data_IF_527405975385
#
_entry.id   IF_527405975385
#
_cell.length_a   1.000
_cell.length_b   1.000
_cell.length_c   1.000
_cell.angle_alpha   90.00
_cell.angle_beta   90.00
_cell.angle_gamma   90.00
#
_symmetry.space_group_name_H-M   'P 1'
#
loop_
_entity.id
_entity.type
_entity.pdbx_description
1 polymer ?
#
# COMPACT_ATOMS: atom_id res chain seq x y z
N UNK A 1 13.29 -14.12 49.43
CA UNK A 1 12.02 -13.41 48.95
C UNK A 1 11.63 -14.19 47.62
N UNK A 2 10.54 -15.16 47.06
CA UNK A 2 10.28 -15.97 46.10
C UNK A 2 9.80 -14.25 44.91
N UNK A 3 10.92 -14.22 44.03
CA UNK A 3 10.27 -13.10 42.79
C UNK A 3 9.64 -14.29 41.95
N UNK A 4 8.49 -14.16 41.71
CA UNK A 4 7.27 -15.21 40.73
C UNK A 4 7.16 -14.39 39.06
N UNK A 5 8.30 -13.24 38.98
CA UNK A 5 8.49 -12.90 37.87
C UNK A 5 10.24 -12.92 37.28
N UNK A 6 10.37 -13.75 38.21
CA UNK A 6 12.01 -13.78 37.54
C UNK A 6 11.87 -14.80 36.07
N UNK A 7 10.91 -14.97 35.68
CA UNK A 7 10.80 -16.17 34.86
C UNK A 7 10.15 -15.82 33.70
N UNK A 8 9.51 -14.17 33.82
CA UNK A 8 8.40 -13.50 33.27
C UNK A 8 9.65 -12.26 32.07
N UNK A 9 10.24 -12.48 30.87
CA UNK A 9 10.50 -11.54 29.85
C UNK A 9 9.50 -10.57 30.07
N UNK A 10 9.87 -9.18 30.60
CA UNK A 10 8.85 -7.97 30.88
C UNK A 10 8.80 -6.96 29.68
N UNK A 11 10.16 -7.18 29.41
CA UNK A 11 10.65 -6.38 27.71
C UNK A 11 9.62 -7.02 26.56
N UNK A 12 9.30 -8.45 26.72
CA UNK A 12 8.58 -9.13 25.92
C UNK A 12 6.86 -8.72 26.30
N UNK A 13 6.74 -8.74 27.45
CA UNK A 13 4.97 -7.89 27.50
C UNK A 13 4.64 -6.50 27.38
N UNK A 14 5.94 -5.66 27.31
CA UNK A 14 5.64 -4.36 27.13
C UNK A 14 5.85 -4.06 25.63
N UNK A 15 6.70 -4.86 24.89
CA UNK A 15 6.74 -5.18 23.61
C UNK A 15 5.75 -5.52 22.82
N UNK A 16 4.92 -6.34 23.68
CA UNK A 16 3.23 -7.07 22.87
C UNK A 16 2.30 -6.04 23.46
N UNK A 17 2.12 -5.70 24.30
CA UNK A 17 1.11 -3.91 24.37
C UNK A 17 1.45 -3.15 23.68
N UNK A 18 2.73 -2.61 23.65
CA UNK A 18 3.03 -1.92 22.29
C UNK A 18 2.67 -2.40 20.50
N UNK A 19 2.67 -3.35 20.68
CA UNK A 19 2.14 -3.81 19.45
C UNK A 19 0.90 -4.07 19.22
N UNK A 20 0.10 -4.36 20.26
CA UNK A 20 -1.02 -4.45 20.40
C UNK A 20 -1.92 -3.12 20.38
N UNK A 21 -1.46 -1.84 21.15
CA UNK A 21 -2.11 -0.70 19.91
C UNK A 21 -1.81 -0.27 18.57
N UNK A 22 -0.69 -0.35 18.23
CA UNK A 22 0.07 -0.11 16.50
C UNK A 22 -1.61 -0.94 15.90
N UNK A 23 -1.63 -2.11 16.39
CA UNK A 23 -2.54 -2.78 15.63
C UNK A 23 -4.08 -2.28 15.77
N UNK A 24 -4.21 -1.93 16.90
CA UNK A 24 -5.57 -1.19 17.18
C UNK A 24 -5.80 0.61 16.19
N UNK A 25 -4.50 1.30 16.28
CA UNK A 25 -4.51 2.15 15.31
C UNK A 25 -5.13 2.04 14.17
N UNK A 26 -4.00 0.80 13.76
CA UNK A 26 -3.57 0.80 12.12
C UNK A 26 -5.43 -0.16 11.80
N UNK A 27 -5.80 -0.41 12.37
CA UNK A 27 -7.25 -0.95 12.37
C UNK A 27 -8.74 0.04 12.42
N UNK A 28 -7.76 1.01 13.55
CA UNK A 28 -9.23 2.02 13.33
C UNK A 28 -8.59 2.99 11.99
N UNK A 29 -7.62 3.15 11.30
CA UNK A 29 -7.01 3.89 10.90
C UNK A 29 -7.86 3.49 9.29
N UNK A 30 -7.89 1.86 9.16
CA UNK A 30 -8.67 1.34 7.83
C UNK A 30 -9.65 1.09 8.04
N UNK A 31 -10.16 1.39 8.90
CA UNK A 31 -11.95 1.51 9.17
C UNK A 31 -12.51 2.71 8.50
N UNK A 32 -11.49 3.72 8.98
CA UNK A 32 -11.61 5.46 8.97
C UNK A 32 -11.67 5.80 7.06
N UNK A 33 -10.99 4.83 6.76
CA UNK A 33 -10.12 4.64 4.79
C UNK A 33 -11.73 3.82 4.16
N UNK A 34 -11.96 3.08 5.16
CA UNK A 34 -13.07 2.20 4.72
C UNK A 34 -14.19 3.38 4.34
N UNK A 35 -14.97 3.63 5.64
CA UNK A 35 -15.90 4.74 5.66
C UNK A 35 -15.62 5.75 4.98
N UNK A 36 -14.90 6.38 4.87
CA UNK A 36 -14.31 7.61 3.99
C UNK A 36 -14.96 6.68 2.41
N UNK A 37 -14.92 5.09 2.11
CA UNK A 37 -14.57 5.02 0.46
C UNK A 37 -13.37 5.02 -0.49
N UNK A 38 -12.31 6.11 0.48
CA UNK A 38 -10.61 5.55 -0.45
C UNK A 38 -10.37 4.17 -0.16
N UNK A 39 -10.67 3.12 0.43
CA UNK A 39 -10.45 1.75 -0.10
C UNK A 39 -10.65 1.41 -1.60
N UNK A 40 -12.21 1.94 -1.62
CA UNK A 40 -12.96 1.53 -2.77
C UNK A 40 -12.43 2.27 -4.01
N UNK A 41 -12.21 0.92 -5.34
CA UNK A 41 -11.80 1.02 -6.45
C UNK A 41 -12.32 2.20 -7.27
N UNK A 42 -12.24 3.18 -7.33
CA UNK A 42 -12.40 4.39 -8.21
C UNK A 42 -13.90 3.86 -9.11
N UNK A 43 -14.97 3.87 -8.86
CA UNK A 43 -15.54 4.19 -9.84
C UNK A 43 -16.13 5.00 -10.88
N UNK A 44 -15.17 6.10 -11.03
CA UNK A 44 -15.38 7.10 -11.49
C UNK A 44 -14.86 7.13 -12.82
N UNK A 45 -14.90 6.98 -13.90
CA UNK A 45 -14.04 6.79 -15.47
C UNK A 45 -13.48 8.22 -15.16
N UNK A 46 -11.81 8.15 -15.23
CA UNK A 46 -11.61 9.52 -16.54
C UNK A 46 -12.40 9.79 -17.58
N UNK A 47 -12.56 11.32 -17.07
CA UNK A 47 -12.81 11.69 -18.37
C UNK A 47 -11.76 11.87 -19.39
N UNK A 48 -12.55 11.60 -21.15
CA UNK A 48 -11.89 11.34 -21.88
C UNK A 48 -10.29 12.04 -22.06
N UNK A 49 -10.43 13.28 -22.25
CA UNK A 49 -9.22 14.20 -22.17
C UNK A 49 -8.39 14.24 -21.09
N UNK A 50 -8.63 13.82 -19.81
CA UNK A 50 -8.06 13.46 -19.16
C UNK A 50 -7.32 12.30 -19.09
N UNK A 51 -7.69 11.16 -19.32
CA UNK A 51 -7.30 9.95 -19.95
C UNK A 51 -6.02 10.10 -21.06
N UNK A 52 -6.11 10.76 -21.91
CA UNK A 52 -5.16 10.96 -23.28
C UNK A 52 -4.22 11.73 -22.79
N UNK A 53 -4.37 13.18 -21.58
CA UNK A 53 -3.09 13.80 -20.90
C UNK A 53 -2.11 12.63 -20.23
N UNK A 54 -3.24 11.83 -19.71
CA UNK A 54 -2.02 11.01 -18.87
C UNK A 54 -1.14 10.18 -19.44
N UNK A 55 -2.16 9.45 -20.70
CA UNK A 55 -1.24 8.59 -21.37
C UNK A 55 0.02 9.14 -22.49
N UNK A 56 -0.41 10.72 -22.71
CA UNK A 56 0.53 11.18 -23.20
C UNK A 56 1.92 11.55 -22.59
N UNK A 57 1.65 11.80 -20.98
CA UNK A 57 2.51 11.82 -20.15
C UNK A 57 3.49 10.70 -20.07
N UNK A 58 2.60 9.30 -19.81
CA UNK A 58 3.27 8.07 -20.00
C UNK A 58 4.47 8.20 -21.16
N UNK A 59 4.11 8.64 -22.03
CA UNK A 59 4.74 8.39 -23.70
C UNK A 59 5.74 8.78 -23.47
N UNK A 60 5.89 10.02 -22.50
CA UNK A 60 7.75 10.90 -22.08
C UNK A 60 8.34 9.85 -21.64
N UNK A 61 7.63 9.34 -20.71
CA UNK A 61 8.32 8.53 -19.69
C UNK A 61 8.92 7.19 -20.36
N UNK A 62 7.70 6.29 -20.91
CA UNK A 62 8.09 5.48 -21.38
C UNK A 62 8.28 5.07 -22.73
N UNK A 63 9.48 5.05 -23.47
CA UNK A 63 9.31 5.00 -24.85
C UNK A 63 8.59 3.08 -25.86
N UNK A 64 8.19 2.37 -25.22
CA UNK A 64 7.16 1.46 -25.16
C UNK A 64 5.82 1.70 -25.61
N UNK A 65 5.60 2.40 -24.97
CA UNK A 65 4.30 3.30 -24.79
C UNK A 65 3.81 4.33 -26.19
N UNK A 66 5.09 4.89 -26.50
CA UNK A 66 5.15 5.89 -27.75
C UNK A 66 5.76 5.66 -29.15
N UNK A 67 6.44 4.06 -28.78
CA UNK A 67 6.31 3.03 -29.74
C UNK A 67 6.08 1.46 -29.55
N UNK A 68 4.72 1.12 -29.36
CA UNK A 68 4.99 -0.21 -29.02
C UNK A 68 5.69 -1.67 -30.01
N UNK A 69 5.57 -1.18 -31.10
CA UNK A 69 5.96 -2.04 -32.34
C UNK A 69 7.75 -1.90 -32.12
N UNK A 70 8.73 -1.11 -31.62
CA UNK A 70 9.93 -1.35 -31.45
C UNK A 70 10.35 -1.64 -30.28
N UNK A 71 9.11 -2.33 -29.39
CA UNK A 71 9.44 -2.96 -28.18
C UNK A 71 9.91 -4.71 -28.65
N UNK A 72 11.04 -4.87 -28.20
CA UNK A 72 11.37 -6.25 -28.23
C UNK A 72 11.30 -6.46 -26.96
N UNK A 73 10.93 -7.62 -26.37
CA UNK A 73 10.41 -8.09 -25.08
C UNK A 73 11.97 -9.12 -25.00
N UNK A 74 12.68 -8.71 -23.46
CA UNK A 74 13.74 -9.82 -23.22
C UNK A 74 13.05 -11.10 -22.63
N UNK A 75 12.72 -12.33 -24.00
CA UNK A 75 12.35 -13.43 -23.57
C UNK A 75 13.58 -14.34 -22.79
N UNK A 76 13.67 -13.71 -21.34
CA UNK A 76 14.58 -14.92 -21.12
C UNK A 76 14.16 -16.45 -21.01
N UNK A 77 15.24 -17.12 -21.67
CA UNK A 77 14.81 -18.58 -21.78
C UNK A 77 15.08 -19.24 -20.30
#
# INVERSE_FOLDING_TARGET
IFDKLTCVDLGAVVDNKRLGAVLRLAQQKQEELEAEGKRMRSTKMPRRCAQERALEELRAINPVLASPQDFIPSLKR
#
